data_IF_885742954106
#
_entry.id   IF_885742954106
#
_cell.length_a   1.000
_cell.length_b   1.000
_cell.length_c   1.000
_cell.angle_alpha   90.00
_cell.angle_beta   90.00
_cell.angle_gamma   90.00
#
_symmetry.space_group_name_H-M   'P 1'
#
loop_
_entity.id
_entity.type
_entity.pdbx_description
1 polymer ?
#
# COMPACT_ATOMS: atom_id res chain seq x y z
N UNK A 1 6.97 29.80 19.61
CA UNK A 1 6.56 28.83 20.51
C UNK A 1 5.15 29.00 20.39
N UNK A 2 4.38 28.58 19.51
CA UNK A 2 2.86 28.17 19.80
C UNK A 2 2.16 26.92 19.33
N UNK A 3 2.17 27.12 21.20
CA UNK A 3 1.33 25.98 21.77
C UNK A 3 0.17 25.78 21.06
N UNK A 4 -0.63 24.87 20.49
CA UNK A 4 -1.41 24.94 19.92
C UNK A 4 -2.73 24.09 21.18
N UNK A 5 -3.04 24.47 21.50
CA UNK A 5 -4.23 24.30 22.71
C UNK A 5 -5.48 23.26 22.02
N UNK A 6 -5.28 22.07 22.07
CA UNK A 6 -5.91 20.87 21.18
C UNK A 6 -7.54 20.80 22.04
N UNK A 7 -7.54 21.32 23.39
CA UNK A 7 -8.73 21.39 23.86
C UNK A 7 -9.55 22.33 23.10
N UNK A 8 -8.92 23.49 22.80
CA UNK A 8 -9.60 24.55 22.23
C UNK A 8 -10.47 24.68 21.09
N UNK A 9 -9.92 23.73 20.03
CA UNK A 9 -10.67 23.09 18.71
C UNK A 9 -12.00 22.58 19.22
N UNK A 10 -12.19 21.73 19.93
CA UNK A 10 -13.64 21.28 20.07
C UNK A 10 -14.43 21.92 20.65
N UNK A 11 -14.54 23.16 21.68
CA UNK A 11 -15.06 23.90 22.33
C UNK A 11 -16.04 25.07 21.25
N UNK A 12 -15.24 25.86 20.24
CA UNK A 12 -15.73 27.02 19.36
C UNK A 12 -16.89 26.36 18.19
N UNK A 13 -16.86 25.12 18.50
CA UNK A 13 -18.12 24.86 16.93
C UNK A 13 -19.80 24.44 17.42
N UNK A 14 -19.40 24.25 18.68
CA UNK A 14 -21.34 24.77 18.99
C UNK A 14 -21.98 25.96 19.52
N UNK A 15 -22.87 26.79 18.91
CA UNK A 15 -23.53 26.52 18.99
C UNK A 15 -24.79 25.87 17.97
N UNK A 16 -26.02 25.85 17.95
CA UNK A 16 -27.30 25.45 17.27
C UNK A 16 -26.93 24.08 16.10
N UNK A 17 -27.95 23.38 16.92
CA UNK A 17 -28.76 22.63 16.05
C UNK A 17 -28.84 22.58 14.61
N UNK A 18 -28.68 21.86 13.92
CA UNK A 18 -29.25 21.83 12.64
C UNK A 18 -28.80 19.93 11.78
N UNK A 19 -29.79 19.25 11.76
CA UNK A 19 -29.41 17.87 11.29
C UNK A 19 -28.97 18.23 10.15
N UNK A 20 -27.80 17.87 10.02
CA UNK A 20 -27.28 17.18 8.53
C UNK A 20 -25.73 15.87 9.02
N UNK A 21 -26.46 15.06 8.43
CA UNK A 21 -25.85 13.98 8.02
C UNK A 21 -24.16 14.40 7.20
N UNK A 22 -23.34 14.98 7.33
CA UNK A 22 -22.01 15.54 6.89
C UNK A 22 -21.49 14.06 6.75
N UNK A 23 -21.79 13.04 6.10
CA UNK A 23 -20.77 12.23 5.41
C UNK A 23 -19.48 12.60 4.83
N UNK A 24 -18.38 13.22 5.63
CA UNK A 24 -17.46 13.29 5.08
C UNK A 24 -16.43 12.12 4.54
N UNK A 25 -16.74 12.29 3.51
CA UNK A 25 -15.62 11.13 2.50
C UNK A 25 -14.41 11.73 2.50
N UNK A 26 -13.77 11.68 3.56
CA UNK A 26 -12.42 11.44 3.45
C UNK A 26 -12.03 10.92 2.35
N UNK A 27 -11.60 11.27 0.58
CA UNK A 27 -11.31 10.12 -0.15
C UNK A 27 -9.53 10.35 0.63
N UNK A 28 -9.55 9.40 1.25
CA UNK A 28 -8.04 8.83 1.44
C UNK A 28 -8.53 7.74 -0.03
N UNK A 29 -7.55 8.28 -1.07
CA UNK A 29 -7.42 7.32 -2.14
C UNK A 29 -6.70 5.70 -1.73
N UNK A 30 -6.87 4.55 -2.30
CA UNK A 30 -7.17 3.35 -1.12
C UNK A 30 -5.39 3.02 -0.87
N UNK A 31 -5.20 3.56 0.37
CA UNK A 31 -4.56 3.36 1.46
C UNK A 31 -3.96 1.66 1.47
N UNK A 32 -3.37 1.53 0.40
CA UNK A 32 -2.67 0.40 0.10
C UNK A 32 -1.42 0.32 1.20
N UNK A 33 -2.02 -0.53 2.14
CA UNK A 33 -1.02 -0.84 3.54
C UNK A 33 0.12 -1.37 3.29
N UNK A 34 1.21 -0.38 3.19
CA UNK A 34 2.38 -1.18 2.62
C UNK A 34 3.47 -1.88 3.54
N UNK A 35 3.63 -3.02 3.27
CA UNK A 35 4.35 -3.84 3.86
C UNK A 35 4.43 -5.48 2.80
N UNK A 36 4.13 -5.04 1.49
CA UNK A 36 4.12 -6.49 0.38
C UNK A 36 5.18 -7.23 0.13
N UNK A 37 6.41 -6.57 0.71
CA UNK A 37 7.56 -7.28 0.60
C UNK A 37 7.37 -8.59 1.72
N UNK A 38 6.42 -9.40 1.75
CA UNK A 38 6.01 -10.69 2.32
C UNK A 38 6.48 -11.84 1.28
N UNK A 39 6.60 -12.80 2.09
CA UNK A 39 7.08 -14.07 1.22
C UNK A 39 7.11 -13.97 0.22
N UNK A 40 8.44 -14.63 -0.89
CA UNK A 40 9.63 -13.46 -1.82
C UNK A 40 8.43 -12.60 -2.69
N UNK A 41 8.86 -11.50 -2.64
CA UNK A 41 7.56 -10.58 -3.52
C UNK A 41 7.56 -10.85 -4.79
N UNK A 42 6.51 -11.03 -5.47
CA UNK A 42 6.18 -12.08 -6.45
C UNK A 42 5.75 -12.69 -6.67
N UNK A 43 5.83 -13.74 -5.91
CA UNK A 43 5.15 -15.63 -5.37
C UNK A 43 3.50 -15.33 -5.02
N UNK A 44 2.90 -15.26 -6.14
CA UNK A 44 1.60 -14.93 -6.36
C UNK A 44 0.98 -16.39 -6.69
N UNK A 45 1.41 -17.32 -7.13
CA UNK A 45 0.99 -18.84 -6.56
C UNK A 45 1.41 -19.62 -5.12
N UNK A 46 2.22 -18.55 -4.02
CA UNK A 46 2.00 -19.07 -2.49
C UNK A 46 2.95 -20.26 -2.64
N UNK A 47 3.44 -20.30 -3.72
CA UNK A 47 4.56 -21.75 -3.08
C UNK A 47 6.35 -21.47 -3.03
N UNK A 48 5.86 -20.51 -2.56
CA UNK A 48 7.37 -20.06 -1.86
C UNK A 48 9.00 -19.58 -2.75
N UNK A 49 8.02 -19.74 -3.75
CA UNK A 49 9.64 -18.93 -4.74
C UNK A 49 8.83 -18.23 -5.62
N UNK A 50 9.67 -17.07 -6.74
CA UNK A 50 9.26 -16.42 -7.77
C UNK A 50 10.03 -17.04 -9.00
N UNK A 51 8.94 -17.73 -9.75
CA UNK A 51 9.53 -18.51 -11.37
C UNK A 51 8.57 -18.14 -12.01
N UNK A 52 8.70 -19.14 -13.31
CA UNK A 52 7.56 -18.91 -14.46
C UNK A 52 6.31 -19.06 -14.12
N UNK A 53 5.59 -19.51 -13.54
CA UNK A 53 4.17 -19.68 -12.82
C UNK A 53 3.78 -18.77 -12.15
N UNK A 54 4.58 -17.83 -11.52
CA UNK A 54 3.87 -16.21 -10.94
C UNK A 54 3.81 -15.56 -12.11
N UNK A 55 4.51 -15.44 -13.28
CA UNK A 55 5.00 -14.56 -14.64
C UNK A 55 3.99 -15.15 -15.08
N UNK A 56 3.11 -16.08 -15.25
CA UNK A 56 1.65 -16.26 -15.74
C UNK A 56 0.77 -16.37 -15.26
N UNK A 57 0.35 -16.62 -14.34
CA UNK A 57 -0.77 -15.25 -13.01
C UNK A 57 -0.60 -13.92 -12.67
N UNK A 58 0.53 -13.47 -13.24
CA UNK A 58 0.49 -12.07 -13.49
C UNK A 58 -0.39 -11.55 -14.50
N UNK A 59 0.29 -12.25 -15.83
CA UNK A 59 -0.20 -11.93 -16.84
C UNK A 59 -1.89 -12.29 -17.30
N UNK A 60 -2.14 -13.86 -16.46
CA UNK A 60 -3.95 -13.74 -16.63
C UNK A 60 -4.48 -12.75 -15.34
N UNK A 61 -3.85 -12.13 -14.44
CA UNK A 61 -4.37 -11.36 -13.50
C UNK A 61 -4.86 -9.76 -13.83
N UNK A 62 -4.03 -9.28 -15.25
CA UNK A 62 -3.32 -8.30 -16.39
C UNK A 62 -4.39 -8.32 -17.34
N UNK A 63 -4.60 -9.30 -17.40
CA UNK A 63 -5.70 -9.62 -18.75
C UNK A 63 -7.33 -9.59 -18.13
N UNK A 64 -7.34 -10.29 -16.45
CA UNK A 64 -8.38 -10.07 -15.87
C UNK A 64 -8.51 -9.21 -15.50
N UNK A 65 -8.08 -7.70 -14.77
CA UNK A 65 -8.40 -6.75 -14.80
C UNK A 65 -9.30 -6.10 -15.64
N UNK A 66 -8.41 -6.43 -17.03
CA UNK A 66 -9.00 -5.62 -18.19
C UNK A 66 -10.16 -5.41 -18.53
N UNK A 67 -10.83 -6.78 -18.01
CA UNK A 67 -11.82 -7.84 -18.50
C UNK A 67 -12.74 -6.88 -17.13
N UNK A 68 -12.87 -5.84 -16.65
CA UNK A 68 -13.76 -5.37 -15.09
C UNK A 68 -14.78 -6.61 -14.98
N UNK A 69 -13.62 -7.55 -14.27
CA UNK A 69 -14.17 -8.50 -13.47
C UNK A 69 -14.82 -9.27 -13.75
N UNK A 70 -15.68 -9.35 -15.38
CA UNK A 70 -16.32 -10.52 -15.86
C UNK A 70 -16.48 -11.60 -15.87
N UNK A 71 -15.10 -11.99 -15.82
CA UNK A 71 -14.41 -13.16 -15.93
C UNK A 71 -14.28 -14.37 -14.51
N UNK A 72 -14.02 -14.96 -14.38
CA UNK A 72 -13.82 -15.72 -13.12
C UNK A 72 -11.66 -15.47 -12.67
N UNK A 73 -12.04 -15.05 -11.70
CA UNK A 73 -10.19 -15.22 -10.96
C UNK A 73 -9.49 -16.30 -11.11
N UNK A 74 -8.37 -16.18 -12.08
CA UNK A 74 -7.12 -17.00 -12.33
C UNK A 74 -7.03 -17.81 -11.58
N UNK A 75 -6.86 -19.51 -11.32
CA UNK A 75 -7.01 -20.47 -10.17
C UNK A 75 -5.84 -20.27 -9.56
N UNK A 76 -4.48 -19.87 -10.45
CA UNK A 76 -2.96 -19.84 -10.11
C UNK A 76 -3.05 -18.83 -8.82
N UNK A 77 -3.70 -17.83 -8.57
CA UNK A 77 -3.77 -16.78 -7.62
C UNK A 77 -3.89 -17.29 -6.37
N UNK A 78 -3.20 -17.43 -5.62
CA UNK A 78 -3.41 -17.37 -4.18
C UNK A 78 -3.39 -15.92 -3.10
N UNK A 79 -2.69 -15.18 -3.56
CA UNK A 79 -2.71 -13.58 -3.33
C UNK A 79 -4.27 -12.74 -3.37
N UNK A 80 -4.15 -11.57 -2.79
CA UNK A 80 -5.46 -10.84 -2.72
C UNK A 80 -5.49 -10.00 -4.02
N UNK A 81 -6.31 -9.01 -4.76
CA UNK A 81 -5.99 -8.37 -5.63
C UNK A 81 -4.52 -7.20 -5.68
N UNK A 82 -4.44 -6.71 -4.28
CA UNK A 82 -2.89 -5.94 -4.15
C UNK A 82 -1.90 -6.80 -4.36
N UNK A 83 -1.72 -7.72 -4.29
CA UNK A 83 -0.89 -8.71 -4.80
C UNK A 83 0.03 -8.22 -6.06
N UNK A 84 -1.13 -8.08 -7.15
CA UNK A 84 -0.20 -7.63 -8.66
C UNK A 84 0.22 -6.56 -8.51
N UNK A 85 -0.18 -5.57 -7.47
CA UNK A 85 0.79 -4.10 -7.62
C UNK A 85 1.91 -4.67 -7.19
N UNK A 86 3.13 -5.17 -8.45
CA UNK A 86 4.10 -5.47 -8.01
C UNK A 86 5.19 -4.13 -7.68
N UNK A 87 5.05 -2.68 -8.44
CA UNK A 87 5.77 -1.64 -8.05
C UNK A 87 4.95 -1.26 -7.24
N UNK A 88 4.05 -1.37 -6.58
CA UNK A 88 3.37 -0.88 -5.46
C UNK A 88 2.59 1.11 -5.69
N UNK A 89 2.31 0.96 -7.09
CA UNK A 89 1.56 2.43 -7.49
C UNK A 89 0.73 2.50 -7.40
N UNK A 90 -0.14 1.94 -7.17
CA UNK A 90 -1.62 1.47 -6.89
C UNK A 90 -2.55 0.94 -8.43
N UNK A 91 -1.79 0.28 -9.36
CA UNK A 91 -2.24 0.65 -10.40
C UNK A 91 -1.58 -0.69 -11.06
N UNK A 92 -2.67 -1.66 -11.47
CA UNK A 92 -1.94 -3.47 -12.11
C UNK A 92 -1.88 -3.01 -13.41
N UNK A 93 -1.20 -3.11 -13.68
CA UNK A 93 -0.44 -2.67 -15.23
C UNK A 93 0.94 -3.26 -16.03
N UNK A 94 1.21 -3.42 -17.21
CA UNK A 94 2.59 -3.90 -17.37
C UNK A 94 3.69 -3.73 -16.99
N UNK A 95 3.53 -2.52 -16.13
CA UNK A 95 5.18 -2.51 -15.66
C UNK A 95 5.05 -3.44 -13.98
N UNK A 96 4.18 -3.75 -13.71
CA UNK A 96 3.79 -4.94 -12.73
C UNK A 96 4.42 -5.89 -13.69
N UNK A 97 4.02 -6.68 -14.48
CA UNK A 97 4.57 -7.98 -15.39
C UNK A 97 6.12 -7.85 -15.59
N UNK A 98 6.69 -6.73 -16.03
CA UNK A 98 8.03 -6.44 -16.38
C UNK A 98 8.89 -6.64 -15.23
N UNK A 99 8.49 -6.01 -13.84
CA UNK A 99 8.99 -5.71 -12.69
C UNK A 99 9.15 -7.77 -11.94
N UNK A 100 8.09 -8.34 -12.22
CA UNK A 100 7.83 -9.75 -11.65
C UNK A 100 8.89 -10.64 -12.67
N UNK A 101 9.05 -10.27 -14.12
CA UNK A 101 9.79 -11.29 -14.60
C UNK A 101 11.37 -10.90 -14.37
N UNK A 102 11.70 -9.72 -14.12
CA UNK A 102 13.13 -9.48 -13.69
C UNK A 102 13.24 -10.44 -12.30
N UNK A 103 12.27 -10.33 -11.41
CA UNK A 103 12.69 -10.59 -10.00
C UNK A 103 12.61 -11.98 -10.20
N UNK A 104 11.60 -12.48 -10.93
CA UNK A 104 11.71 -13.98 -11.47
C UNK A 104 12.63 -14.81 -11.79
N UNK A 105 13.54 -13.95 -13.09
CA UNK A 105 14.93 -13.67 -13.49
C UNK A 105 16.01 -13.95 -12.84
N UNK A 106 15.62 -13.46 -11.43
CA UNK A 106 16.51 -12.87 -10.52
C UNK A 106 17.73 -11.54 -11.33
N UNK A 107 17.29 -10.89 -11.97
CA UNK A 107 17.33 -9.63 -12.95
C UNK A 107 17.83 -8.88 -11.87
N UNK A 108 18.96 -7.91 -11.72
CA UNK A 108 19.21 -6.52 -10.93
C UNK A 108 17.78 -6.10 -11.71
N UNK A 109 17.70 -5.27 -10.55
CA UNK A 109 16.68 -4.28 -10.32
C UNK A 109 17.39 -3.10 -10.61
N UNK A 110 16.70 -1.49 -11.25
CA UNK A 110 17.57 -0.31 -10.93
C UNK A 110 17.91 -0.14 -9.83
N UNK A 111 18.86 0.33 -9.39
CA UNK A 111 19.17 1.23 -8.25
C UNK A 111 17.97 2.31 -7.65
N UNK A 112 17.43 3.10 -8.48
CA UNK A 112 16.17 4.10 -8.56
C UNK A 112 15.14 3.39 -7.92
N UNK A 113 14.88 1.81 -8.31
CA UNK A 113 13.56 1.03 -8.01
C UNK A 113 13.83 0.36 -6.99
N UNK A 114 15.07 -0.26 -6.57
CA UNK A 114 15.59 -0.87 -5.42
C UNK A 114 17.04 -0.54 -5.47
N UNK A 115 16.84 -0.07 -3.91
CA UNK A 115 18.39 0.65 -3.72
C UNK A 115 19.32 -0.25 -2.77
N UNK A 116 18.37 -1.06 -2.03
CA UNK A 116 19.24 -2.31 -0.73
C UNK A 116 19.59 -3.87 -1.81
N UNK A 117 19.43 -3.43 -2.84
CA UNK A 117 19.04 -4.87 -3.79
C UNK A 117 18.36 -6.01 -2.82
N UNK A 118 17.68 -6.04 -1.85
CA UNK A 118 16.61 -6.94 -1.80
C UNK A 118 15.45 -7.66 -2.59
N UNK A 119 15.50 -6.93 -4.04
CA UNK A 119 14.21 -7.56 -4.69
C UNK A 119 12.91 -7.16 -4.18
N UNK A 120 13.03 -6.63 -3.64
CA UNK A 120 11.38 -5.53 -3.66
C UNK A 120 12.13 -3.97 -4.11
N UNK A 121 10.83 -3.32 -4.68
CA UNK A 121 10.53 -1.79 -5.09
C UNK A 121 10.85 -1.22 -3.58
N UNK A 122 11.46 0.00 -3.49
CA UNK A 122 12.15 0.91 -1.80
C UNK A 122 10.18 1.25 -2.02
N UNK A 123 9.27 1.38 -2.75
CA UNK A 123 8.17 1.89 -2.84
C UNK A 123 7.43 1.15 -1.91
N UNK A 124 7.35 -0.30 -2.13
CA UNK A 124 6.75 -1.40 -1.93
C UNK A 124 7.15 -1.63 -0.42
N UNK A 125 8.54 -1.64 -0.41
CA UNK A 125 9.60 -1.56 0.97
C UNK A 125 9.27 -0.41 2.35
N UNK A 126 8.17 0.33 2.06
CA UNK A 126 7.62 1.17 2.80
C UNK A 126 7.72 1.11 4.28
N UNK A 127 8.63 2.19 4.93
CA UNK A 127 9.65 1.86 5.65
C UNK A 127 9.13 1.18 7.12
N UNK A 128 9.78 0.32 7.65
CA UNK A 128 9.14 0.60 9.49
C UNK A 128 9.32 1.81 9.69
N UNK A 129 7.91 2.16 10.00
CA UNK A 129 7.14 3.66 10.49
C UNK A 129 8.48 4.37 11.05
N UNK A 130 8.52 5.66 9.64
CA UNK A 130 8.95 6.82 10.53
C UNK A 130 8.29 7.99 10.54
N UNK A 131 8.46 8.64 11.73
CA UNK A 131 7.20 9.35 12.26
C UNK A 131 6.68 10.72 11.12
N UNK A 132 7.78 10.82 10.28
CA UNK A 132 7.50 12.25 9.37
C UNK A 132 6.77 11.27 8.44
N UNK A 133 6.69 9.99 8.36
CA UNK A 133 5.43 9.76 7.09
C UNK A 133 4.43 9.40 7.49
N UNK A 134 4.24 9.10 9.17
CA UNK A 134 2.89 9.03 9.37
C UNK A 134 1.71 10.57 10.04
N UNK A 135 2.67 11.66 9.27
CA UNK A 135 2.28 12.97 9.57
C UNK A 135 0.82 12.86 8.68
N UNK A 136 -0.36 13.20 9.72
CA UNK A 136 -2.00 13.06 8.95
C UNK A 136 -2.44 14.73 8.75
N UNK A 137 -1.37 15.48 9.32
CA UNK A 137 -1.70 16.82 9.62
C UNK A 137 -2.45 17.15 10.45
N UNK A 138 -2.81 16.18 11.40
CA UNK A 138 -3.91 17.01 12.34
C UNK A 138 -2.37 17.04 13.57
N UNK A 139 -2.44 18.45 13.83
CA UNK A 139 -2.00 19.03 15.47
C UNK A 139 -2.20 18.50 16.46
N UNK A 140 -3.05 17.89 16.58
CA UNK A 140 -3.64 17.15 18.01
C UNK A 140 -3.37 15.68 17.63
N UNK A 141 -2.80 14.83 17.20
CA UNK A 141 -2.25 13.43 17.20
C UNK A 141 -0.82 13.51 17.59
N UNK A 142 -0.40 12.36 18.08
CA UNK A 142 1.07 12.22 18.52
C UNK A 142 1.35 11.35 17.09
N UNK A 143 1.97 11.38 16.30
CA UNK A 143 2.24 10.06 15.16
C UNK A 143 3.42 9.55 15.50
N UNK A 144 3.28 8.16 15.00
CA UNK A 144 4.30 7.06 15.86
C UNK A 144 4.55 5.91 14.76
N UNK A 145 5.14 4.66 15.48
CA UNK A 145 5.23 3.65 14.69
C UNK A 145 4.74 2.61 16.08
N UNK A 146 3.85 1.71 15.70
CA UNK A 146 4.08 0.64 16.55
C UNK A 146 5.05 -0.12 16.24
N UNK A 147 5.36 -1.65 17.27
CA UNK A 147 6.25 -2.40 16.68
C UNK A 147 6.40 -3.15 15.59
N UNK A 148 5.31 -2.98 14.75
CA UNK A 148 5.13 -3.59 13.57
C UNK A 148 5.35 -3.03 12.33
N UNK A 149 6.11 -1.56 12.79
CA UNK A 149 6.06 -0.77 12.13
C UNK A 149 4.73 0.00 11.24
N UNK A 150 3.86 0.10 11.68
CA UNK A 150 2.16 0.48 11.13
C UNK A 150 2.53 2.17 11.83
N UNK A 151 2.09 2.84 10.76
CA UNK A 151 1.32 4.27 11.43
C UNK A 151 0.48 4.31 12.62
N UNK A 152 0.91 4.91 13.97
CA UNK A 152 -0.22 5.39 14.70
C UNK A 152 -0.71 6.71 15.51
N UNK A 153 -1.83 6.51 14.95
CA UNK A 153 -1.89 8.02 15.63
C UNK A 153 -3.06 8.76 16.92
N UNK A 154 -2.24 8.89 18.38
CA UNK A 154 -2.57 8.85 19.56
C UNK A 154 -3.18 10.44 20.10
N UNK A 155 -4.36 10.73 20.02
CA UNK A 155 -4.48 12.07 20.82
C UNK A 155 -3.72 12.56 21.63
N UNK A 156 -3.27 13.55 21.84
CA UNK A 156 -2.59 14.35 22.37
C UNK A 156 -3.36 14.79 24.16
#
# INVERSE_FOLDING_TARGET
MLLHNCSQIFSNWFPMSLTASLLIVLSSGPTYAQNLCGSPHGDLTGNGAVDVADIQCEILGNLWSLDTDAAPQPSCLVVTVPGFDIDCTGDINVTDTVLLIQIGLKAPLDTAIDSDNDMCPNVCEQPPCKPSACDDGDPCTIEGCDALGMCTWTPE
#
